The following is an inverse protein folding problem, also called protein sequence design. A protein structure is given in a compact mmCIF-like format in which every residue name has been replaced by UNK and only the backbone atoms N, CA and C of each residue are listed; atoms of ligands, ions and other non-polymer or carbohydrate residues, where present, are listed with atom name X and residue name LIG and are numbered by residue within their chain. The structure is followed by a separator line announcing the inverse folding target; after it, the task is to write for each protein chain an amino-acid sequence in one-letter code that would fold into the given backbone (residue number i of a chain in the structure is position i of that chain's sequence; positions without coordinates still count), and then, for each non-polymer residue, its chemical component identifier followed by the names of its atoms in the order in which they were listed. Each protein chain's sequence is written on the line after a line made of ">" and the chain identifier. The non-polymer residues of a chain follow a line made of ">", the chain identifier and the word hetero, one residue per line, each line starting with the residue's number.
data_IF_869942179793
#
_entry.id   IF_869942179793
#
_cell.length_a   1.000
_cell.length_b   1.000
_cell.length_c   1.000
_cell.angle_alpha   90.00
_cell.angle_beta   90.00
_cell.angle_gamma   90.00
#
_symmetry.space_group_name_H-M   'P 1'
#
loop_
_entity.id
_entity.type
_entity.pdbx_description
1 polymer ?
#
# COMPACT_ATOMS: atom_id res chain seq x y z
N UNK A 1 22.63 14.44 2.02
CA UNK A 1 22.25 13.60 2.26
C UNK A 1 22.34 12.97 1.50
N UNK A 2 22.93 12.38 1.23
CA UNK A 2 23.23 11.91 0.22
C UNK A 2 23.59 10.86 0.20
N UNK A 3 23.61 10.23 -0.40
CA UNK A 3 23.19 9.12 -0.46
C UNK A 3 24.30 8.69 -1.56
N UNK A 4 24.47 8.47 -2.09
CA UNK A 4 24.87 8.24 -3.21
C UNK A 4 25.63 7.50 -3.61
N UNK A 5 26.02 7.15 -3.82
CA UNK A 5 25.88 6.39 -3.93
C UNK A 5 26.23 5.38 -5.06
N UNK A 6 26.53 5.15 -5.46
CA UNK A 6 27.93 5.19 -6.11
C UNK A 6 27.44 3.73 -7.01
N UNK A 7 27.59 3.84 -7.30
CA UNK A 7 27.16 2.99 -8.08
C UNK A 7 28.06 1.78 -7.96
N UNK A 8 28.83 1.31 -8.64
CA UNK A 8 29.41 0.74 -8.48
C UNK A 8 29.02 -0.42 -7.27
N UNK A 9 28.58 -0.57 -7.12
CA UNK A 9 28.40 -1.36 -6.12
C UNK A 9 27.99 -2.36 -6.74
N UNK A 10 28.71 -3.06 -5.77
CA UNK A 10 28.82 -4.56 -6.15
C UNK A 10 27.89 -5.24 -4.82
N UNK A 11 27.17 -4.26 -4.44
CA UNK A 11 26.10 -4.88 -3.31
C UNK A 11 25.11 -5.87 -4.12
N UNK A 12 24.79 -6.66 -3.06
CA UNK A 12 23.86 -7.29 -3.81
C UNK A 12 22.55 -6.73 -4.13
N UNK A 13 21.73 -7.90 -5.08
CA UNK A 13 20.49 -7.45 -5.86
C UNK A 13 19.82 -6.85 -4.50
N UNK A 14 19.51 -5.53 -3.76
CA UNK A 14 18.74 -4.98 -3.15
C UNK A 14 17.57 -4.24 -3.21
N UNK A 15 16.97 -3.58 -3.72
CA UNK A 15 16.22 -2.69 -3.80
C UNK A 15 15.44 -1.90 -2.49
N UNK A 16 15.70 -0.42 -2.64
CA UNK A 16 15.64 0.49 -1.87
C UNK A 16 14.39 1.58 -1.94
N UNK A 17 13.35 1.57 -1.51
CA UNK A 17 12.29 2.60 -1.62
C UNK A 17 12.57 3.87 -1.03
N UNK A 18 12.79 4.71 -1.38
CA UNK A 18 13.02 6.02 -0.20
C UNK A 18 11.71 6.53 0.22
N UNK A 19 11.08 7.20 1.05
CA UNK A 19 10.07 8.58 1.21
C UNK A 19 10.80 9.71 2.14
N UNK A 20 10.40 10.57 1.86
CA UNK A 20 10.63 12.25 2.88
C UNK A 20 9.73 12.14 3.35
N UNK A 21 9.28 12.87 4.59
CA UNK A 21 8.42 13.35 5.01
C UNK A 21 8.75 14.46 5.72
N UNK A 22 7.99 16.08 5.97
CA UNK A 22 8.22 16.94 6.02
C UNK A 22 7.34 18.29 6.69
N UNK A 23 7.65 18.81 7.50
CA UNK A 23 6.71 19.25 7.97
C UNK A 23 6.23 20.59 7.21
N UNK A 24 4.57 21.07 7.21
CA UNK A 24 4.12 21.57 6.28
C UNK A 24 4.09 23.34 7.35
N UNK A 25 4.03 23.15 8.04
CA UNK A 25 3.75 24.84 8.93
C UNK A 25 2.57 24.68 9.16
N UNK A 26 1.32 23.54 8.82
CA UNK A 26 0.49 23.19 9.61
C UNK A 26 -0.06 22.27 9.96
N UNK A 27 -0.26 22.10 11.61
CA UNK A 27 -0.01 21.06 12.62
C UNK A 27 -0.94 20.29 11.95
N UNK A 28 -0.64 18.95 12.15
CA UNK A 28 -0.88 17.61 11.34
C UNK A 28 -1.16 17.17 9.88
N UNK A 29 -0.31 17.89 9.28
CA UNK A 29 -0.30 18.20 7.97
C UNK A 29 1.21 17.54 7.54
N UNK A 30 1.88 16.49 6.85
CA UNK A 30 3.00 16.25 6.26
C UNK A 30 3.14 16.00 5.01
N UNK A 31 3.91 16.64 4.42
CA UNK A 31 4.58 16.62 2.66
C UNK A 31 5.27 15.17 2.76
N UNK A 32 4.46 14.72 2.13
CA UNK A 32 5.51 13.58 1.19
C UNK A 32 6.03 13.31 0.25
N UNK A 33 7.41 13.19 -0.35
CA UNK A 33 7.44 13.08 -1.95
C UNK A 33 8.71 11.23 -1.33
N UNK A 34 8.73 11.26 -3.06
CA UNK A 34 9.30 9.64 -3.07
C UNK A 34 9.22 10.23 -4.60
N UNK A 35 10.86 9.93 -5.26
CA UNK A 35 11.04 10.17 -6.64
C UNK A 35 10.64 11.47 -7.06
N UNK A 36 9.82 11.80 -7.70
CA UNK A 36 8.91 12.75 -8.44
C UNK A 36 7.73 13.24 -8.24
N UNK A 37 7.04 12.31 -6.83
CA UNK A 37 5.59 12.50 -6.40
C UNK A 37 6.29 12.99 -5.21
N UNK A 38 4.98 13.76 -5.14
CA UNK A 38 4.30 14.10 -3.82
C UNK A 38 2.79 14.50 -3.37
N UNK A 39 2.84 14.33 -2.03
CA UNK A 39 1.16 14.02 -2.00
C UNK A 39 1.38 14.33 -0.04
N UNK A 40 -0.04 14.76 0.15
CA UNK A 40 -0.28 14.94 2.09
C UNK A 40 -0.87 14.03 2.11
N UNK A 41 -0.38 14.20 3.57
CA UNK A 41 -1.15 13.26 4.77
C UNK A 41 -1.48 14.04 5.93
N UNK A 42 -2.85 14.04 5.92
CA UNK A 42 -2.98 14.65 7.58
C UNK A 42 -4.01 13.66 8.40
N UNK A 43 -3.02 14.07 9.46
CA UNK A 43 -4.03 13.45 11.01
C UNK A 43 -5.50 14.13 10.70
N UNK A 44 -5.96 13.02 11.41
CA UNK A 44 -7.64 13.26 11.98
C UNK A 44 -7.95 14.40 12.64
N UNK A 45 -6.78 14.76 13.55
CA UNK A 45 -7.07 15.80 14.49
C UNK A 45 -6.35 16.81 14.16
N UNK A 46 -5.60 17.15 12.72
CA UNK A 46 -5.49 18.32 12.27
C UNK A 46 -6.79 18.63 10.97
N UNK A 47 -6.00 19.12 9.84
CA UNK A 47 -6.83 19.39 8.26
C UNK A 47 -8.11 18.58 8.45
N UNK A 48 -7.34 17.07 8.43
CA UNK A 48 -8.21 16.15 7.91
C UNK A 48 -9.01 16.14 6.03
N UNK A 49 -8.24 16.86 5.44
CA UNK A 49 -8.74 17.27 4.12
C UNK A 49 -7.73 15.93 3.28
N UNK A 50 -7.22 15.46 4.00
CA UNK A 50 -6.60 14.72 2.95
C UNK A 50 -6.05 13.11 3.81
N UNK A 51 -5.74 12.27 2.74
CA UNK A 51 -6.29 10.91 3.65
C UNK A 51 -4.96 10.59 5.22
N UNK A 52 -5.33 9.94 5.81
CA UNK A 52 -4.73 10.03 6.98
C UNK A 52 -3.52 8.95 6.97
N UNK A 53 -2.10 8.73 8.13
CA UNK A 53 -1.08 7.49 7.86
C UNK A 53 -2.26 6.47 7.79
N UNK A 54 -2.57 5.81 8.46
CA UNK A 54 -3.51 4.93 8.51
C UNK A 54 -4.03 4.33 7.58
N UNK A 55 -4.76 5.42 6.74
CA UNK A 55 -5.35 4.99 5.19
C UNK A 55 -4.41 4.95 4.51
N UNK A 56 -3.36 5.65 4.60
CA UNK A 56 -2.40 5.66 3.41
C UNK A 56 -1.49 4.29 3.48
N UNK A 57 -1.66 3.70 4.70
CA UNK A 57 -0.62 2.73 5.24
C UNK A 57 -1.35 1.30 4.51
N UNK A 58 -2.74 1.18 4.76
CA UNK A 58 -3.87 0.29 4.16
C UNK A 58 -3.81 0.43 3.15
N UNK A 59 -4.08 1.27 2.28
CA UNK A 59 -4.02 1.86 0.79
C UNK A 59 -2.93 1.07 -0.14
N UNK A 60 -1.46 1.52 0.99
CA UNK A 60 -0.44 0.55 0.30
C UNK A 60 -0.84 -0.63 0.16
N UNK A 61 -1.51 -1.27 1.05
CA UNK A 61 -1.05 -3.27 1.05
C UNK A 61 -2.32 -3.51 0.26
N UNK A 62 -3.49 -2.91 -0.25
CA UNK A 62 -4.73 -3.22 -0.60
C UNK A 62 -4.33 -3.07 -2.37
N UNK A 63 -3.77 -1.88 -2.55
CA UNK A 63 -3.35 -1.69 -3.79
C UNK A 63 -2.04 -2.59 -4.49
N UNK A 64 -1.16 -3.06 -3.38
CA UNK A 64 -0.27 -4.05 -3.67
C UNK A 64 -0.73 -5.45 -4.18
N UNK A 65 -2.27 -5.85 -3.52
CA UNK A 65 -2.89 -6.82 -3.86
C UNK A 65 -3.74 -6.47 -5.15
N UNK A 66 -3.78 -5.23 -5.65
CA UNK A 66 -4.47 -5.34 -7.08
C UNK A 66 -3.53 -5.46 -7.71
N UNK A 67 -2.56 -5.17 -7.64
CA UNK A 67 -1.30 -4.88 -8.39
C UNK A 67 -1.09 -6.41 -9.37
N UNK A 68 -0.78 -6.69 -8.32
CA UNK A 68 0.05 -7.97 -8.02
C UNK A 68 -0.61 -9.00 -8.80
N UNK A 69 -2.07 -9.57 -8.14
CA UNK A 69 -3.11 -10.00 -8.88
C UNK A 69 -3.38 -9.98 -10.09
N UNK A 70 -3.69 -8.34 -10.58
CA UNK A 70 -3.38 -8.14 -12.43
C UNK A 70 -2.51 -8.82 -12.91
N UNK A 71 -1.05 -8.48 -12.27
CA UNK A 71 0.84 -9.07 -12.87
C UNK A 71 0.52 -10.30 -13.81
N UNK A 72 0.17 -11.03 -12.13
CA UNK A 72 -0.25 -12.76 -12.60
C UNK A 72 -1.08 -13.31 -13.43
N UNK A 73 -1.73 -12.68 -13.10
CA UNK A 73 -3.12 -12.87 -13.62
C UNK A 73 -3.00 -12.50 -15.49
N UNK A 74 -2.56 -12.00 -15.77
CA UNK A 74 -2.08 -11.18 -17.11
C UNK A 74 -0.93 -12.52 -17.69
N UNK A 75 0.03 -12.71 -16.83
CA UNK A 75 0.84 -13.59 -17.27
C UNK A 75 0.14 -15.46 -17.21
N UNK A 76 -0.48 -15.43 -17.06
CA UNK A 76 -0.76 -16.78 -16.66
C UNK A 76 -2.12 -16.45 -17.61
N UNK A 77 -2.92 -15.76 -18.03
CA UNK A 77 -3.88 -15.57 -18.86
C UNK A 77 -5.25 -16.33 -18.25
N UNK A 78 -5.34 -15.65 -17.01
CA UNK A 78 -6.68 -15.98 -16.05
C UNK A 78 -7.65 -14.43 -16.39
N UNK A 79 -8.90 -15.24 -16.65
CA UNK A 79 -9.34 -13.76 -17.34
C UNK A 79 -10.67 -13.09 -16.35
N UNK A 80 -9.62 -12.35 -15.73
CA UNK A 80 -9.61 -11.06 -14.67
C UNK A 80 -10.37 -9.84 -14.89
N UNK A 81 -11.26 -9.85 -14.98
CA UNK A 81 -12.03 -8.22 -15.97
C UNK A 81 -12.09 -7.19 -14.73
N UNK A 82 -11.92 -7.62 -13.65
CA UNK A 82 -11.37 -6.12 -12.64
C UNK A 82 -11.83 -6.61 -11.43
N UNK A 83 -11.24 -6.23 -10.52
CA UNK A 83 -11.59 -6.35 -8.67
C UNK A 83 -11.66 -5.15 -7.84
N UNK A 84 -12.52 -5.21 -6.83
CA UNK A 84 -12.17 -4.42 -5.79
C UNK A 84 -11.57 -5.06 -4.69
N UNK A 85 -10.92 -4.28 -3.81
CA UNK A 85 -10.53 -4.45 -2.73
C UNK A 85 -11.11 -3.94 -1.76
N UNK A 86 -10.98 -4.34 -0.20
CA UNK A 86 -11.88 -3.76 0.85
C UNK A 86 -10.76 -4.23 1.81
N UNK A 87 -9.95 -3.38 2.18
CA UNK A 87 -9.40 -3.39 3.67
C UNK A 87 -9.90 -2.43 4.70
N UNK A 88 -9.81 -3.18 6.04
CA UNK A 88 -10.30 -2.69 7.28
C UNK A 88 -8.94 -2.84 8.51
N UNK A 89 -8.57 -1.96 8.75
CA UNK A 89 -7.19 -1.85 10.14
C UNK A 89 -8.29 -1.80 11.34
N UNK A 90 -8.86 -2.94 12.26
CA UNK A 90 -8.96 -2.52 13.23
C UNK A 90 -8.23 -2.07 14.29
N UNK A 91 -8.57 -0.90 15.22
CA UNK A 91 -8.02 -0.13 16.45
C UNK A 91 -8.57 -0.51 17.57
N UNK A 92 -7.64 -1.23 18.65
CA UNK A 92 -8.60 -0.64 19.86
C UNK A 92 -8.55 0.19 20.69
N UNK A 93 -9.37 1.20 21.44
CA UNK A 93 -9.59 2.44 22.33
C UNK A 93 -8.13 1.70 23.31
N UNK A 94 -7.61 1.02 23.80
CA UNK A 94 -6.66 0.86 24.00
C UNK A 94 -5.69 0.72 24.53
N UNK A 95 -5.54 0.58 22.86
CA UNK A 95 -4.13 0.78 21.85
C UNK A 95 -4.40 1.53 20.53
N UNK A 96 -4.68 2.82 20.97
CA UNK A 96 -5.29 3.16 19.51
C UNK A 96 -4.27 3.58 18.55
N UNK A 97 -2.87 3.95 18.81
CA UNK A 97 -1.93 3.59 17.83
C UNK A 97 -1.48 3.08 16.67
N UNK A 98 -1.79 1.71 16.71
CA UNK A 98 -1.78 0.46 15.99
C UNK A 98 -2.42 -0.35 16.05
N UNK A 99 -3.20 -1.23 14.75
CA UNK A 99 -3.98 -1.99 14.12
C UNK A 99 -3.83 -3.40 14.91
N UNK A 100 -4.88 -3.95 15.62
CA UNK A 100 -4.99 -5.09 16.47
C UNK A 100 -5.30 -6.29 14.95
N UNK A 101 -5.91 -5.66 14.22
CA UNK A 101 -6.12 -6.51 13.09
C UNK A 101 -6.05 -5.84 11.83
N UNK A 102 -5.92 -6.48 10.64
CA UNK A 102 -6.05 -5.90 9.28
C UNK A 102 -6.77 -7.04 8.59
N UNK A 103 -8.06 -6.68 8.14
CA UNK A 103 -8.91 -7.34 7.40
C UNK A 103 -8.88 -7.09 5.72
N UNK A 104 -8.79 -7.97 4.74
CA UNK A 104 -8.84 -7.85 3.51
C UNK A 104 -10.09 -8.54 3.07
N UNK A 105 -10.29 -7.84 2.41
CA UNK A 105 -11.89 -9.13 1.07
C UNK A 105 -11.40 -8.46 -0.12
N UNK A 106 -11.75 -9.67 -0.62
CA UNK A 106 -11.38 -9.12 -2.57
C UNK A 106 -12.64 -9.47 -3.44
N UNK A 107 -12.91 -8.81 -4.17
CA UNK A 107 -14.26 -8.96 -4.93
C UNK A 107 -13.40 -8.92 -6.61
N UNK A 108 -13.75 -10.13 -7.18
CA UNK A 108 -12.70 -10.31 -8.25
C UNK A 108 -13.77 -10.64 -9.33
N UNK A 109 -13.85 -9.72 -10.52
CA UNK A 109 -14.73 -10.35 -11.75
C UNK A 109 -14.32 -10.87 -12.41
N UNK A 110 -15.08 -11.83 -13.48
CA UNK A 110 -14.37 -12.79 -14.79
C UNK A 110 -13.83 -13.96 -14.31
N UNK A 111 -13.87 -14.26 -13.09
CA UNK A 111 -12.75 -15.32 -12.54
C UNK A 111 -14.12 -16.13 -11.81
N UNK A 112 -14.20 -17.84 -11.54
CA UNK A 112 -15.17 -18.32 -10.83
C UNK A 112 -14.80 -18.29 -9.46
N UNK A 113 -15.41 -18.77 -8.44
CA UNK A 113 -15.07 -18.20 -6.92
C UNK A 113 -13.61 -19.10 -6.68
N UNK A 114 -13.31 -20.38 -7.16
CA UNK A 114 -11.96 -21.00 -7.45
C UNK A 114 -10.47 -20.05 -7.73
N UNK A 115 -11.10 -19.94 -8.76
CA UNK A 115 -9.82 -18.55 -9.46
C UNK A 115 -9.49 -17.88 -8.29
N UNK A 116 -10.79 -16.93 -7.65
CA UNK A 116 -10.91 -16.23 -7.39
C UNK A 116 -9.96 -16.68 -6.07
N UNK A 117 -9.97 -17.31 -5.40
CA UNK A 117 -9.51 -17.95 -3.88
C UNK A 117 -8.03 -18.29 -3.98
N UNK A 118 -7.75 -18.84 -5.76
CA UNK A 118 -6.27 -19.15 -5.66
C UNK A 118 -5.24 -18.06 -6.06
N UNK A 119 -6.13 -16.66 -6.44
CA UNK A 119 -5.33 -15.58 -6.82
C UNK A 119 -4.86 -15.11 -5.65
N UNK A 120 -5.75 -14.80 -4.70
CA UNK A 120 -5.71 -14.43 -3.24
C UNK A 120 -4.65 -15.05 -2.47
N UNK A 121 -4.50 -15.86 -2.60
CA UNK A 121 -3.53 -17.11 -2.25
C UNK A 121 -1.87 -16.59 -2.81
N UNK A 122 -1.92 -16.79 -3.93
CA UNK A 122 -0.79 -16.14 -4.76
C UNK A 122 -0.33 -14.95 -4.13
N UNK A 123 -1.21 -14.18 -3.94
CA UNK A 123 -0.85 -12.82 -3.18
C UNK A 123 -0.25 -12.78 -1.77
N UNK A 124 -1.36 -13.68 -1.03
CA UNK A 124 -0.73 -13.93 -0.26
C UNK A 124 0.75 -14.47 0.30
N UNK A 125 1.02 -15.26 -0.87
CA UNK A 125 2.53 -15.73 -0.68
C UNK A 125 3.72 -15.08 -0.90
N UNK A 126 3.65 -14.09 -1.43
CA UNK A 126 4.16 -12.98 -1.92
C UNK A 126 4.35 -11.91 -0.96
#
# INVERSE_FOLDING_TARGET
>A
MAEGTTGADKTPDVKIDTVRSYSTGTPGRALNSARHNHFVLDSPSGPNEALTNGEAFLAGVSSCGVTLIEKYALEKKVPVKGMQVAIKGIRTNAEPNRFHSINVSFEIWGVSQGQAEELVEIWKSR
#
